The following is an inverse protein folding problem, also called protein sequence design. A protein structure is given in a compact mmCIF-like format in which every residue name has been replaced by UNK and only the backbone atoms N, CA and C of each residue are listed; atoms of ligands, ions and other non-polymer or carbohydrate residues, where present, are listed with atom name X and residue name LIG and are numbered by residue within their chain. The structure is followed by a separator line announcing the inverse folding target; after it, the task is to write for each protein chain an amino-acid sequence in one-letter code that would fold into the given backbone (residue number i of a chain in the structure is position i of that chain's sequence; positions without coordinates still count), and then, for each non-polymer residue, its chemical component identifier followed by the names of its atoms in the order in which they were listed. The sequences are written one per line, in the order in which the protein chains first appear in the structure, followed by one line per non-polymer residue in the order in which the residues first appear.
data_IF_805188074758
#
_entry.id   IF_805188074758
#
_cell.length_a   1.000
_cell.length_b   1.000
_cell.length_c   1.000
_cell.angle_alpha   90.00
_cell.angle_beta   90.00
_cell.angle_gamma   90.00
#
_symmetry.space_group_name_H-M   'P 1'
#
loop_
_entity.id
_entity.type
_entity.pdbx_description
1 polymer ?
#
# COMPACT_ATOMS: atom_id res chain seq x y z
N UNK A 1 -20.01 55.38 -3.08
CA UNK A 1 -21.40 54.12 -2.75
C UNK A 1 -21.13 53.06 -3.58
N UNK A 2 -20.34 52.98 -4.66
CA UNK A 2 -20.37 51.72 -5.11
C UNK A 2 -18.45 51.13 -4.73
N UNK A 3 -17.83 51.63 -4.28
CA UNK A 3 -16.71 51.42 -4.07
C UNK A 3 -16.90 50.31 -2.27
N UNK A 4 -17.47 51.09 -1.95
CA UNK A 4 -18.16 50.39 -0.42
C UNK A 4 -18.50 48.86 -0.33
N UNK A 5 -18.93 48.49 -1.29
CA UNK A 5 -20.17 47.22 -1.56
C UNK A 5 -18.34 46.16 -1.74
N UNK A 6 -17.76 46.68 -2.37
CA UNK A 6 -17.07 45.91 -2.99
C UNK A 6 -15.52 45.39 -1.93
N UNK A 7 -15.24 46.88 -1.24
CA UNK A 7 -14.33 46.75 0.18
C UNK A 7 -14.95 45.82 0.99
N UNK A 8 -17.14 45.72 1.39
CA UNK A 8 -17.76 44.41 2.33
C UNK A 8 -17.04 43.36 1.74
N UNK A 9 -17.58 43.04 0.71
CA UNK A 9 -17.30 41.53 0.39
C UNK A 9 -15.91 41.38 0.39
N UNK A 10 -14.63 41.59 0.37
CA UNK A 10 -13.56 41.60 0.52
C UNK A 10 -13.10 41.08 2.38
N UNK A 11 -14.25 41.85 3.08
CA UNK A 11 -13.68 41.49 4.44
C UNK A 11 -14.74 40.54 4.87
N UNK A 12 -15.40 39.59 4.13
CA UNK A 12 -16.02 38.24 4.17
C UNK A 12 -14.77 37.33 3.61
N UNK A 13 -13.74 37.30 3.97
CA UNK A 13 -12.71 36.17 3.43
C UNK A 13 -12.68 35.30 4.60
N UNK A 14 -13.51 34.55 4.98
CA UNK A 14 -12.95 33.07 6.04
C UNK A 14 -12.27 32.89 6.34
N UNK A 15 -12.77 33.78 7.72
CA UNK A 15 -12.06 33.65 8.97
C UNK A 15 -12.40 32.24 9.70
N UNK A 16 -11.76 31.16 8.90
CA UNK A 16 -11.46 29.84 9.40
C UNK A 16 -10.61 29.71 10.61
N UNK A 17 -10.87 30.28 11.63
CA UNK A 17 -9.54 31.01 13.13
C UNK A 17 -10.32 29.91 13.97
N UNK A 18 -9.27 28.99 14.44
CA UNK A 18 -9.65 28.43 15.53
C UNK A 18 -8.49 29.24 16.73
N UNK A 19 -9.56 29.64 17.64
CA UNK A 19 -9.01 30.53 18.64
C UNK A 19 -8.87 29.83 19.60
N UNK A 20 -7.69 30.22 20.31
CA UNK A 20 -7.36 29.41 21.81
C UNK A 20 -7.17 31.04 23.25
N UNK A 21 -6.94 30.40 23.88
CA UNK A 21 -7.44 31.31 25.02
C UNK A 21 -6.31 30.73 26.29
N UNK A 22 -5.54 31.53 26.97
CA UNK A 22 -5.05 31.09 28.09
C UNK A 22 -5.67 30.58 29.49
N UNK A 23 -5.07 29.45 29.76
CA UNK A 23 -5.95 28.63 31.07
C UNK A 23 -4.94 28.36 32.02
N UNK A 24 -5.29 28.37 33.37
CA UNK A 24 -4.61 27.47 34.66
C UNK A 24 -5.33 26.44 34.52
N UNK A 25 -4.36 25.30 35.23
CA UNK A 25 -4.86 24.15 35.26
C UNK A 25 -3.74 23.76 36.67
N UNK A 26 -4.45 23.07 37.23
CA UNK A 26 -3.42 22.10 38.60
C UNK A 26 -2.66 21.41 37.65
N UNK A 27 -1.29 21.57 38.48
CA UNK A 27 -0.06 20.37 37.90
C UNK A 27 -0.25 19.31 38.64
N UNK A 28 -0.43 18.25 37.59
CA UNK A 28 -0.78 16.65 38.30
C UNK A 28 0.73 16.41 39.01
N UNK A 29 1.60 16.70 38.97
CA UNK A 29 2.74 15.73 39.41
C UNK A 29 2.87 16.99 40.73
N UNK A 30 3.00 18.44 40.62
CA UNK A 30 3.72 19.24 41.77
C UNK A 30 2.20 19.58 42.37
N UNK A 31 1.89 19.25 43.84
CA UNK A 31 0.92 19.26 44.32
C UNK A 31 0.65 21.11 44.53
N UNK A 32 -0.65 21.29 44.16
CA UNK A 32 -0.29 22.90 45.04
C UNK A 32 -0.11 23.79 43.72
N UNK A 33 0.39 23.54 43.11
CA UNK A 33 1.01 23.97 41.81
C UNK A 33 -0.06 24.08 40.51
N UNK A 34 -0.42 25.49 39.61
CA UNK A 34 -0.66 25.79 38.51
C UNK A 34 0.43 25.91 37.08
N UNK A 35 -0.01 25.19 36.25
CA UNK A 35 0.23 25.71 34.73
C UNK A 35 -0.16 26.33 34.58
N UNK A 36 0.09 27.40 33.70
CA UNK A 36 -0.46 28.30 32.43
C UNK A 36 -0.33 27.59 31.14
N UNK A 37 -1.71 27.15 30.81
CA UNK A 37 -1.74 26.12 29.26
C UNK A 37 -2.51 26.83 28.47
N UNK A 38 -2.33 26.46 27.35
CA UNK A 38 -3.53 27.04 26.09
C UNK A 38 -4.94 25.91 25.92
N UNK A 39 -5.78 27.10 26.29
CA UNK A 39 -7.22 25.59 26.19
C UNK A 39 -8.09 26.52 25.13
N UNK A 40 -8.84 25.40 24.14
CA UNK A 40 -10.16 25.90 23.15
C UNK A 40 -10.85 26.73 23.49
N UNK A 41 -10.69 28.10 22.49
CA UNK A 41 -12.08 28.86 22.80
C UNK A 41 -12.61 29.16 21.88
N UNK A 42 -12.76 28.58 20.41
CA UNK A 42 -13.59 27.94 19.26
C UNK A 42 -12.71 27.57 18.38
N UNK A 43 -14.00 26.48 17.33
CA UNK A 43 -13.54 26.09 15.87
C UNK A 43 -14.65 25.96 15.21
N UNK A 44 -14.37 25.60 14.36
CA UNK A 44 -15.93 25.42 13.13
C UNK A 44 -15.57 24.30 12.21
N UNK A 45 -17.10 23.73 12.09
CA UNK A 45 -16.87 22.27 11.30
C UNK A 45 -15.63 22.26 10.06
N UNK A 46 -15.36 23.27 9.39
CA UNK A 46 -14.07 23.29 8.60
C UNK A 46 -12.81 22.27 8.92
N UNK A 47 -12.47 22.57 10.85
CA UNK A 47 -11.36 21.54 10.96
C UNK A 47 -11.48 20.15 10.29
N UNK A 48 -12.85 19.63 10.34
CA UNK A 48 -12.73 17.94 9.58
C UNK A 48 -12.64 17.85 8.20
N UNK A 49 -12.50 19.10 7.50
CA UNK A 49 -11.57 19.53 5.98
C UNK A 49 -10.46 19.17 5.77
N UNK A 50 -9.83 19.22 6.90
CA UNK A 50 -8.25 19.54 7.07
C UNK A 50 -7.27 17.84 6.59
N UNK A 51 -6.05 18.24 5.87
CA UNK A 51 -5.69 16.77 5.52
C UNK A 51 -5.72 15.88 7.24
N UNK A 52 -5.66 15.75 8.49
CA UNK A 52 -5.62 15.00 9.31
C UNK A 52 -6.57 14.34 9.57
N UNK A 53 -7.99 14.35 8.39
CA UNK A 53 -8.68 13.83 8.03
C UNK A 53 -8.48 12.59 7.72
N UNK A 54 -7.52 12.26 7.16
CA UNK A 54 -6.91 11.22 6.93
C UNK A 54 -6.19 9.44 7.86
N UNK A 55 -6.02 10.15 9.13
CA UNK A 55 -5.74 9.78 10.41
C UNK A 55 -7.20 10.11 11.22
N UNK A 56 -7.90 10.82 10.60
CA UNK A 56 -9.58 10.65 11.42
C UNK A 56 -8.46 11.63 13.00
N UNK A 57 -8.03 12.19 12.97
CA UNK A 57 -7.41 13.39 14.30
C UNK A 57 -7.72 14.84 13.55
N UNK A 58 -8.45 15.14 14.81
CA UNK A 58 -8.96 16.50 14.58
C UNK A 58 -8.92 17.19 15.62
N UNK A 59 -8.58 18.46 15.31
CA UNK A 59 -8.49 19.72 16.13
C UNK A 59 -9.47 19.95 17.47
N UNK A 60 -8.76 19.53 19.15
CA UNK A 60 -7.51 20.41 19.42
C UNK A 60 -6.14 19.57 19.01
N UNK A 61 -6.21 17.81 19.30
CA UNK A 61 -4.95 17.43 18.80
C UNK A 61 -3.86 17.56 17.61
N UNK A 62 -4.75 18.20 16.41
CA UNK A 62 -3.81 18.53 15.52
C UNK A 62 -2.62 19.63 15.62
N UNK A 63 -3.15 20.25 16.86
CA UNK A 63 -2.54 21.33 16.98
C UNK A 63 -1.17 21.14 18.25
N UNK A 64 -0.17 22.56 18.22
CA UNK A 64 1.30 22.25 19.40
C UNK A 64 0.40 23.06 20.08
N UNK A 65 -0.21 23.68 20.14
CA UNK A 65 -0.90 24.45 21.24
C UNK A 65 -2.06 23.10 22.10
N UNK A 66 -2.08 22.43 21.66
CA UNK A 66 -3.14 21.22 22.29
C UNK A 66 -1.98 20.36 23.61
N UNK A 67 -0.34 20.67 23.75
CA UNK A 67 0.32 20.21 24.40
C UNK A 67 0.84 20.84 25.33
N UNK A 68 -0.16 20.68 26.62
CA UNK A 68 0.10 21.07 27.87
C UNK A 68 1.48 20.58 28.66
N UNK A 69 2.24 21.55 28.79
CA UNK A 69 3.52 21.89 29.25
C UNK A 69 3.69 22.57 31.16
N UNK A 70 3.87 21.97 31.73
CA UNK A 70 4.22 22.49 32.76
C UNK A 70 5.14 23.25 33.46
N UNK A 71 6.33 24.19 33.11
CA UNK A 71 7.13 24.80 33.49
C UNK A 71 7.90 24.44 34.68
N UNK A 72 7.04 24.09 35.56
CA UNK A 72 7.56 23.71 37.07
C UNK A 72 8.16 22.40 37.06
N UNK A 73 7.22 21.57 36.82
CA UNK A 73 7.49 20.19 36.93
C UNK A 73 7.84 19.49 35.85
N UNK A 74 8.37 20.05 35.17
CA UNK A 74 8.04 19.25 33.74
C UNK A 74 7.13 18.75 32.96
N UNK A 75 5.98 18.49 33.60
CA UNK A 75 4.98 17.36 33.09
C UNK A 75 4.51 17.89 31.97
N UNK A 76 4.09 17.00 31.10
CA UNK A 76 3.71 16.95 29.49
C UNK A 76 2.28 16.21 29.17
N UNK A 77 1.13 16.62 28.53
CA UNK A 77 0.33 15.55 28.10
C UNK A 77 -0.25 16.77 27.05
N UNK A 78 -1.49 15.83 26.38
CA UNK A 78 -2.10 16.35 25.51
C UNK A 78 -3.72 17.11 26.29
N UNK A 79 -3.92 18.37 25.81
CA UNK A 79 -5.04 18.67 26.14
C UNK A 79 -6.60 17.82 26.69
N UNK A 80 -6.61 18.43 28.10
CA UNK A 80 -7.57 17.09 28.83
C UNK A 80 -7.37 15.33 29.32
N UNK A 81 -5.77 15.50 29.12
CA UNK A 81 -5.29 14.45 29.83
C UNK A 81 -4.29 14.54 30.98
N UNK A 82 -4.69 16.27 31.55
CA UNK A 82 -4.33 15.93 33.30
C UNK A 82 -4.75 15.69 34.14
N UNK A 83 -6.25 15.36 34.49
CA UNK A 83 -6.92 15.23 35.20
C UNK A 83 -6.93 13.30 35.91
N UNK A 84 -6.57 12.41 34.53
CA UNK A 84 -6.74 11.13 34.37
C UNK A 84 -5.70 10.45 34.92
N UNK A 85 -5.03 10.76 35.29
CA UNK A 85 -3.92 10.21 35.98
C UNK A 85 -3.81 9.68 37.64
N UNK A 86 -3.45 8.42 37.21
CA UNK A 86 -3.67 7.32 38.89
C UNK A 86 -2.35 7.58 39.59
N UNK A 87 -2.78 7.51 40.62
CA UNK A 87 -1.53 7.90 41.68
C UNK A 87 0.09 6.73 41.41
N UNK A 88 -0.34 5.95 40.95
CA UNK A 88 0.86 5.01 40.02
C UNK A 88 1.71 5.21 39.43
N UNK A 89 1.40 6.07 38.36
CA UNK A 89 1.42 6.58 36.93
C UNK A 89 2.23 8.20 37.22
N UNK A 90 1.83 9.08 38.37
CA UNK A 90 1.82 10.30 39.17
C UNK A 90 3.31 9.95 39.40
N UNK A 91 3.49 8.71 40.69
CA UNK A 91 4.47 8.25 40.99
C UNK A 91 5.51 7.93 39.77
N UNK A 92 5.95 6.87 38.86
CA UNK A 92 6.64 6.61 37.72
C UNK A 92 7.30 7.92 36.78
N UNK A 93 6.05 9.10 36.55
CA UNK A 93 6.10 10.08 35.66
C UNK A 93 7.06 10.79 36.84
N UNK A 94 6.68 11.14 37.99
CA UNK A 94 7.65 12.42 39.04
C UNK A 94 8.79 11.41 39.15
N UNK A 95 9.34 10.62 39.22
CA UNK A 95 10.69 9.90 39.61
C UNK A 95 11.35 10.06 38.43
N UNK A 96 10.75 9.57 36.86
CA UNK A 96 11.52 10.18 35.23
C UNK A 96 11.62 11.42 35.32
N UNK A 97 10.87 12.39 35.92
CA UNK A 97 10.86 14.11 35.65
C UNK A 97 11.75 14.07 36.82
N UNK A 98 12.50 13.72 37.52
CA UNK A 98 13.73 14.48 38.85
C UNK A 98 14.50 13.72 37.97
N UNK A 99 14.61 12.48 37.46
CA UNK A 99 15.93 11.99 36.73
C UNK A 99 16.14 12.84 35.56
N UNK A 100 14.85 12.85 34.97
CA UNK A 100 15.35 13.76 33.71
C UNK A 100 14.56 14.81 33.42
N UNK A 101 15.38 16.49 33.94
CA UNK A 101 14.45 17.56 34.05
C UNK A 101 14.68 18.20 32.99
N UNK A 102 13.15 18.44 32.31
CA UNK A 102 13.11 19.07 30.86
C UNK A 102 13.48 20.16 31.00
N UNK A 103 14.65 20.81 30.17
CA UNK A 103 15.55 21.82 30.54
C UNK A 103 15.06 22.63 29.44
N UNK A 104 14.16 23.68 29.16
CA UNK A 104 14.02 24.34 27.89
C UNK A 104 13.62 23.60 26.89
N UNK A 105 12.35 23.20 27.15
CA UNK A 105 11.69 22.21 25.80
C UNK A 105 11.17 23.80 24.71
N UNK A 106 11.39 23.91 23.95
CA UNK A 106 10.96 25.09 22.88
C UNK A 106 10.56 24.12 21.88
N UNK A 107 11.09 23.12 21.29
CA UNK A 107 11.11 23.08 19.88
C UNK A 107 9.58 21.74 20.12
N UNK A 108 8.61 21.73 18.68
CA UNK A 108 7.80 20.98 18.72
C UNK A 108 8.64 19.61 19.06
N UNK A 109 9.26 18.64 18.52
CA UNK A 109 10.54 17.69 18.19
C UNK A 109 10.68 17.50 20.17
N UNK A 110 10.91 18.26 20.53
CA UNK A 110 11.37 17.87 22.37
C UNK A 110 10.49 17.76 22.82
N UNK A 111 9.17 18.05 23.07
CA UNK A 111 8.26 17.96 23.47
C UNK A 111 7.32 17.06 22.84
N UNK A 112 7.51 16.14 21.62
CA UNK A 112 6.30 15.26 21.40
C UNK A 112 7.67 13.85 22.22
N UNK A 113 8.58 13.68 21.82
CA UNK A 113 9.76 13.29 22.74
C UNK A 113 9.73 13.11 24.27
N UNK A 114 9.45 14.21 24.94
CA UNK A 114 9.44 14.24 26.34
C UNK A 114 7.61 13.62 26.56
N UNK A 115 7.10 13.65 25.47
CA UNK A 115 5.68 13.52 25.24
C UNK A 115 5.00 11.90 25.38
N UNK A 116 5.65 11.15 24.51
CA UNK A 116 5.51 9.73 24.22
C UNK A 116 6.43 9.00 25.49
N UNK A 117 7.63 9.63 25.98
CA UNK A 117 8.03 9.16 27.16
C UNK A 117 6.99 8.89 28.30
N UNK A 118 6.46 10.30 28.58
CA UNK A 118 5.20 10.10 29.64
C UNK A 118 4.18 9.37 29.43
N UNK A 119 3.86 9.28 27.69
CA UNK A 119 2.72 8.22 27.97
C UNK A 119 3.00 6.80 27.67
N UNK A 120 3.98 6.55 27.65
CA UNK A 120 4.78 5.65 27.98
C UNK A 120 4.45 4.51 29.43
N UNK A 121 4.59 5.30 30.13
CA UNK A 121 4.02 5.09 31.69
C UNK A 121 2.45 5.13 32.17
N UNK A 122 2.02 5.38 31.22
CA UNK A 122 0.40 6.29 31.26
C UNK A 122 -0.47 4.55 30.93
N UNK A 123 -1.51 3.58 31.46
CA UNK A 123 -2.32 2.42 31.01
C UNK A 123 -3.32 3.66 30.43
N UNK A 124 -3.15 3.43 29.15
CA UNK A 124 -4.27 3.63 28.40
C UNK A 124 -5.69 2.42 27.84
N UNK A 125 -6.55 2.63 27.55
CA UNK A 125 -7.05 1.54 26.67
C UNK A 125 -6.87 1.23 25.38
N UNK A 126 -6.81 0.26 24.64
CA UNK A 126 -6.52 0.19 23.50
C UNK A 126 -6.86 1.13 22.31
N UNK A 127 -8.17 1.46 22.58
CA UNK A 127 -8.78 2.70 21.92
C UNK A 127 -7.82 4.41 21.94
N UNK A 128 -8.11 4.24 23.10
CA UNK A 128 -7.18 5.65 23.25
C UNK A 128 -5.70 5.74 23.48
N UNK A 129 -5.12 4.37 23.48
CA UNK A 129 -4.02 4.33 22.99
C UNK A 129 -3.27 4.33 21.31
N UNK A 130 -4.31 3.48 21.15
CA UNK A 130 -4.18 4.00 18.92
C UNK A 130 -4.77 5.44 18.69
N UNK A 131 -5.80 5.58 19.25
CA UNK A 131 -5.87 7.58 19.02
C UNK A 131 -4.46 8.30 18.98
N UNK A 132 -3.84 8.18 20.40
CA UNK A 132 -2.49 8.38 20.87
C UNK A 132 -1.51 8.44 19.67
N UNK A 133 -1.40 7.27 18.78
CA UNK A 133 -0.22 6.38 18.18
C UNK A 133 -0.92 7.61 16.66
N UNK A 134 -2.26 8.00 16.49
CA UNK A 134 -2.50 8.36 15.39
C UNK A 134 -2.15 9.68 15.53
N UNK A 135 -2.52 10.51 16.59
CA UNK A 135 -2.15 11.85 16.70
C UNK A 135 -0.59 11.84 17.01
N UNK A 136 0.18 11.14 17.49
CA UNK A 136 1.88 11.00 17.30
C UNK A 136 2.48 11.19 15.90
N UNK A 137 1.54 10.34 15.20
CA UNK A 137 2.18 9.96 13.59
C UNK A 137 1.75 11.18 12.75
N UNK A 138 0.69 12.39 13.20
CA UNK A 138 0.19 13.67 12.79
C UNK A 138 1.05 14.36 13.12
N UNK A 139 1.85 14.70 14.44
CA UNK A 139 2.44 15.47 14.53
C UNK A 139 4.20 15.66 14.20
N UNK A 140 4.33 14.35 13.93
CA UNK A 140 5.55 14.01 13.76
C UNK A 140 5.41 14.36 12.10
N UNK A 141 4.91 14.34 11.46
CA UNK A 141 4.71 14.88 9.97
C UNK A 141 4.33 15.88 9.88
N UNK A 142 4.24 16.83 11.03
CA UNK A 142 3.97 18.36 11.00
C UNK A 142 5.39 18.80 10.85
N UNK A 143 6.05 18.21 11.39
CA UNK A 143 7.51 18.55 11.97
C UNK A 143 9.23 17.86 10.29
N UNK A 144 8.15 16.95 9.38
CA UNK A 144 8.87 16.29 8.08
C UNK A 144 9.54 15.16 8.74
N UNK A 145 9.38 14.45 9.99
CA UNK A 145 9.74 13.18 10.14
C UNK A 145 8.97 12.02 10.28
N UNK A 146 8.60 11.98 9.08
CA UNK A 146 7.87 11.21 8.31
C UNK A 146 8.37 9.61 8.52
N UNK A 147 9.17 9.32 8.35
CA UNK A 147 9.73 7.64 8.94
C UNK A 147 9.20 7.58 10.17
N UNK A 148 9.63 8.53 11.14
CA UNK A 148 8.74 8.79 12.65
C UNK A 148 7.14 8.47 12.68
N UNK A 149 6.76 9.19 12.11
CA UNK A 149 5.29 9.39 11.73
C UNK A 149 5.02 7.67 11.28
N UNK A 150 5.03 7.35 10.10
CA UNK A 150 5.32 5.90 9.81
C UNK A 150 5.36 4.74 10.24
N UNK A 151 6.59 4.65 11.36
CA UNK A 151 6.28 4.01 12.93
C UNK A 151 5.75 4.04 13.63
N UNK A 152 4.56 4.93 13.84
CA UNK A 152 3.37 5.54 14.69
C UNK A 152 2.12 4.40 14.11
N UNK A 153 2.06 4.92 12.45
CA UNK A 153 1.08 4.72 11.68
C UNK A 153 1.18 3.51 11.93
N UNK A 154 2.22 2.57 11.21
CA UNK A 154 1.87 1.32 11.62
C UNK A 154 2.12 0.17 12.90
N UNK A 155 2.12 1.30 13.76
CA UNK A 155 1.88 0.41 15.00
C UNK A 155 0.51 0.70 15.17
N UNK A 156 -0.38 1.61 14.92
CA UNK A 156 -1.72 1.85 15.27
C UNK A 156 -2.22 1.18 14.03
N UNK A 157 -1.85 0.92 13.16
CA UNK A 157 -2.65 -0.18 11.83
C UNK A 157 -2.64 -1.68 12.55
N UNK A 158 -1.34 -1.96 13.61
CA UNK A 158 -1.51 -3.48 13.93
C UNK A 158 -2.84 -3.67 15.01
N UNK A 159 -2.61 -2.36 16.02
CA UNK A 159 -3.55 -2.55 16.87
C UNK A 159 -5.37 -2.48 16.19
N UNK A 160 -5.08 -1.46 15.19
CA UNK A 160 -6.76 -1.40 14.89
C UNK A 160 -7.10 -2.99 13.99
N UNK A 161 -5.98 -3.61 13.49
CA UNK A 161 -6.47 -4.97 12.88
C UNK A 161 -7.56 -5.91 14.31
N UNK A 162 -6.02 -5.93 15.20
CA UNK A 162 -6.82 -6.43 16.91
C UNK A 162 -7.98 -6.00 17.23
N UNK A 163 -8.39 -4.43 17.44
CA UNK A 163 -9.79 -4.18 17.75
C UNK A 163 -10.30 -4.60 16.60
N UNK A 164 -10.41 -4.41 15.38
CA UNK A 164 -11.52 -4.92 14.59
C UNK A 164 -12.04 -6.74 14.53
N UNK A 165 -11.03 -7.28 15.25
CA UNK A 165 -11.62 -9.07 15.93
C UNK A 165 -12.21 -8.14 17.07
N UNK A 166 -12.29 -7.55 17.88
CA UNK A 166 -13.53 -7.17 18.59
C UNK A 166 -14.98 -7.01 18.52
N UNK A 167 -15.32 -7.10 19.64
CA UNK A 167 -16.73 -6.42 19.48
C UNK A 167 -16.54 -4.84 19.80
N UNK A 168 -16.68 -3.98 18.52
CA UNK A 168 -16.65 -2.59 18.44
C UNK A 168 -18.17 -2.14 17.93
N UNK A 169 -18.21 -0.83 18.74
CA UNK A 169 -19.18 0.07 17.87
C UNK A 169 -19.40 0.09 16.45
N UNK A 170 -20.19 0.32 15.92
CA UNK A 170 -20.06 0.30 14.94
C UNK A 170 -19.35 1.78 13.93
N UNK A 171 -19.75 3.16 14.68
CA UNK A 171 -19.02 3.92 14.75
C UNK A 171 -17.60 4.14 14.26
N UNK A 172 -16.93 3.09 15.10
CA UNK A 172 -15.67 2.89 15.86
C UNK A 172 -15.08 1.33 14.46
N UNK A 173 -15.74 0.67 14.23
CA UNK A 173 -15.52 0.00 12.66
C UNK A 173 -15.46 0.69 11.68
N UNK A 174 -16.19 1.12 11.14
CA UNK A 174 -16.25 2.22 10.32
C UNK A 174 -15.22 3.15 10.28
N UNK A 175 -14.62 3.85 11.09
CA UNK A 175 -13.42 5.08 11.30
C UNK A 175 -12.13 3.86 11.05
N UNK A 176 -12.17 2.38 11.84
CA UNK A 176 -11.16 1.72 11.48
C UNK A 176 -10.76 1.24 10.08
N UNK A 177 -11.82 1.32 9.82
CA UNK A 177 -11.59 0.10 8.56
C UNK A 177 -11.20 1.67 7.48
N UNK A 178 -11.46 2.54 7.13
CA UNK A 178 -11.31 3.79 6.66
C UNK A 178 -9.90 4.40 7.42
N UNK A 179 -9.35 4.08 8.28
CA UNK A 179 -7.87 4.38 8.76
C UNK A 179 -7.13 3.30 7.99
N UNK A 180 -7.62 2.19 8.07
CA UNK A 180 -6.55 1.01 8.09
C UNK A 180 -6.55 0.99 6.27
N UNK A 181 -7.14 1.33 5.66
CA UNK A 181 -7.27 1.44 4.16
C UNK A 181 -6.14 2.46 3.32
N UNK A 182 -6.14 4.04 4.96
CA UNK A 182 -5.12 5.12 4.58
C UNK A 182 -4.06 4.60 4.82
N UNK A 183 -3.40 3.90 5.88
CA UNK A 183 -2.53 3.10 6.16
C UNK A 183 -1.64 2.22 5.63
N UNK A 184 -2.22 1.42 5.28
CA UNK A 184 -2.32 0.30 3.93
C UNK A 184 -1.76 1.15 2.83
N UNK A 185 -2.39 1.51 2.37
CA UNK A 185 -1.96 2.66 1.47
C UNK A 185 -0.59 3.15 1.73
N UNK A 186 -0.47 3.91 2.80
CA UNK A 186 0.17 4.79 3.22
C UNK A 186 1.88 4.26 3.13
N UNK A 187 1.72 2.51 3.86
CA UNK A 187 2.91 2.02 3.75
C UNK A 187 3.41 0.65 2.70
N UNK A 188 2.80 1.61 1.24
CA UNK A 188 2.68 0.67 -0.22
C UNK A 188 1.92 -1.07 0.30
N UNK A 189 0.91 -1.21 0.80
CA UNK A 189 0.35 -2.37 0.74
C UNK A 189 -1.38 -2.03 -0.22
N UNK A 190 -1.19 -2.25 -1.27
CA UNK A 190 -2.03 -1.40 -2.06
C UNK A 190 -3.22 -2.70 -2.05
N UNK A 191 -2.81 -3.53 -1.97
CA UNK A 191 -4.02 -5.09 -1.94
C UNK A 191 -4.71 -4.65 -0.77
N UNK A 192 -4.48 -4.65 0.55
CA UNK A 192 -4.96 -4.43 2.12
C UNK A 192 -5.40 -2.99 1.95
N UNK A 193 -5.44 -2.22 1.53
CA UNK A 193 -5.97 -0.45 1.46
C UNK A 193 -7.28 -1.51 0.84
N UNK A 194 -7.32 -1.95 -0.69
CA UNK A 194 -8.49 -2.11 -1.21
C UNK A 194 -8.94 -3.04 0.02
N UNK A 195 -9.08 -4.40 0.26
CA UNK A 195 -9.83 -4.99 0.90
C UNK A 195 -10.20 -3.96 2.37
N UNK A 196 -9.73 -3.45 2.42
CA UNK A 196 -10.10 -2.29 4.13
C UNK A 196 -11.14 -1.24 3.59
N UNK A 197 -11.27 -1.47 1.76
CA UNK A 197 -11.93 -0.42 1.87
C UNK A 197 -13.25 -1.07 1.25
N UNK A 198 -13.43 -2.20 0.40
CA UNK A 198 -14.55 -3.26 0.60
C UNK A 198 -15.46 -3.93 1.85
N UNK A 199 -14.12 -3.47 3.01
CA UNK A 199 -15.19 -4.27 4.23
C UNK A 199 -15.85 -2.82 4.71
N UNK A 200 -15.14 -1.49 4.79
CA UNK A 200 -15.97 -0.55 5.04
C UNK A 200 -17.43 -0.31 4.13
N UNK A 201 -17.30 -0.27 2.79
CA UNK A 201 -18.48 -0.18 2.12
C UNK A 201 -19.71 -1.32 2.34
N UNK A 202 -19.07 -2.52 2.80
CA UNK A 202 -20.31 -3.14 3.26
C UNK A 202 -20.74 -2.74 4.68
N UNK A 203 -19.89 -2.46 5.47
CA UNK A 203 -20.40 -2.24 6.87
C UNK A 203 -21.17 -1.11 6.53
N UNK A 204 -21.18 -0.12 6.05
CA UNK A 204 -22.07 1.36 5.58
C UNK A 204 -23.29 0.93 4.90
N UNK A 205 -22.98 -0.13 3.67
CA UNK A 205 -24.47 -0.31 3.10
C UNK A 205 -25.48 -1.35 4.40
N UNK A 206 -24.60 -1.96 5.57
CA UNK A 206 -25.50 -2.47 6.24
C UNK A 206 -26.10 -1.31 7.38
N UNK A 207 -25.99 -0.24 7.32
CA UNK A 207 -26.33 0.95 8.77
C UNK A 207 -27.86 0.92 8.15
N UNK A 208 -28.62 0.83 9.56
CA UNK A 208 -29.80 1.19 9.82
C UNK A 208 -30.30 2.40 10.50
N UNK A 209 -29.23 2.89 11.19
CA UNK A 209 -29.17 4.20 11.95
C UNK A 209 -28.91 5.27 10.97
N UNK A 210 -29.64 6.54 11.23
CA UNK A 210 -29.61 7.60 9.81
C UNK A 210 -28.69 8.29 10.27
N UNK A 211 -28.00 8.44 12.21
CA UNK A 211 -27.19 9.34 12.31
C UNK A 211 -25.52 8.73 11.33
N UNK A 212 -25.77 7.22 12.21
CA UNK A 212 -24.41 6.85 11.18
C UNK A 212 -24.19 6.82 9.85
N UNK A 213 -25.30 6.72 9.18
CA UNK A 213 -25.59 6.59 7.35
C UNK A 213 -24.83 7.81 7.52
N UNK A 214 -24.99 9.11 7.82
CA UNK A 214 -24.82 10.71 7.54
C UNK A 214 -22.84 10.23 7.58
N UNK A 215 -22.42 9.94 8.91
CA UNK A 215 -21.18 9.32 9.00
C UNK A 215 -20.39 8.71 8.03
N UNK A 216 -21.16 7.50 7.96
CA UNK A 216 -20.80 6.60 6.59
C UNK A 216 -20.57 6.94 5.23
N UNK A 217 -21.51 8.25 5.16
CA UNK A 217 -21.30 8.53 4.00
C UNK A 217 -20.45 9.52 3.56
N UNK A 218 -20.26 10.33 5.44
CA UNK A 218 -19.11 11.11 4.67
C UNK A 218 -17.09 10.09 4.42
N UNK A 219 -17.37 9.20 5.50
CA UNK A 219 -16.08 8.02 5.33
C UNK A 219 -16.13 7.70 3.49
N UNK A 220 -17.09 7.41 3.27
CA UNK A 220 -17.16 7.16 1.85
C UNK A 220 -17.09 8.19 0.96
N UNK A 221 -17.38 9.42 1.13
CA UNK A 221 -16.88 10.40 0.42
C UNK A 221 -15.16 10.46 0.68
N UNK A 222 -14.74 10.58 1.49
CA UNK A 222 -13.30 10.52 1.76
C UNK A 222 -12.41 9.25 1.28
N UNK A 223 -12.54 8.05 1.05
CA UNK A 223 -12.23 7.03 0.80
C UNK A 223 -12.47 7.06 -0.69
N UNK A 224 -12.38 8.25 -1.38
CA UNK A 224 -13.08 7.50 -2.81
C UNK A 224 -11.19 8.67 -3.05
N UNK A 225 -10.49 9.45 -2.58
CA UNK A 225 -9.53 9.72 -2.29
C UNK A 225 -8.07 9.09 -1.98
N UNK A 226 -8.45 8.04 -1.13
CA UNK A 226 -7.39 6.91 -0.69
C UNK A 226 -6.55 6.39 -1.45
N UNK A 227 -7.07 6.16 -2.90
CA UNK A 227 -6.55 5.84 -4.11
C UNK A 227 -4.97 6.40 -4.44
N UNK A 228 -5.20 7.81 -4.32
CA UNK A 228 -4.25 8.71 -4.57
C UNK A 228 -3.39 9.24 -3.80
N UNK A 229 -3.00 8.36 -2.62
CA UNK A 229 -2.36 8.57 -1.26
C UNK A 229 -1.17 8.06 -1.79
N UNK A 230 0.17 8.42 -1.99
CA UNK A 230 1.47 7.95 -1.64
C UNK A 230 1.61 7.16 -0.89
N UNK A 231 2.81 6.73 -1.08
CA UNK A 231 3.68 5.83 0.17
C UNK A 231 4.81 6.36 0.57
N UNK A 232 5.18 6.37 1.84
CA UNK A 232 6.25 6.78 2.39
C UNK A 232 6.21 8.16 3.19
N UNK A 233 5.52 9.25 2.45
CA UNK A 233 5.58 10.80 2.61
C UNK A 233 4.63 11.20 3.18
N UNK A 234 3.47 12.26 3.08
CA UNK A 234 2.62 13.12 3.93
C UNK A 234 1.28 12.16 3.70
N UNK A 235 0.62 11.75 4.39
CA UNK A 235 -0.60 10.98 4.66
C UNK A 235 -1.66 12.18 3.67
N UNK A 236 -1.72 12.27 2.90
CA UNK A 236 -2.93 13.14 1.77
C UNK A 236 -2.75 12.73 0.74
N UNK A 237 -3.26 12.43 -0.42
CA UNK A 237 -3.75 12.01 -1.35
C UNK A 237 -3.05 13.27 -2.41
N UNK A 238 -2.11 12.77 -3.38
CA UNK A 238 -1.73 13.63 -4.47
C UNK A 238 -3.09 14.20 -5.34
N UNK A 239 -3.84 15.00 -4.81
CA UNK A 239 -4.67 15.72 -5.96
C UNK A 239 -4.11 16.48 -6.97
N UNK A 240 -3.76 15.80 -8.34
CA UNK A 240 -3.33 16.56 -9.23
C UNK A 240 -4.44 18.10 -9.35
N UNK A 241 -4.32 19.29 -9.11
CA UNK A 241 -4.61 20.62 -9.47
C UNK A 241 -4.65 20.16 -10.62
N UNK A 242 -5.96 19.75 -11.35
CA UNK A 242 -6.35 19.77 -12.40
C UNK A 242 -5.98 18.88 -13.98
N UNK A 243 -5.84 17.48 -13.09
CA UNK A 243 -5.77 16.26 -14.37
C UNK A 243 -7.15 15.66 -14.48
N UNK A 244 -8.16 16.45 -15.84
CA UNK A 244 -8.46 15.27 -16.80
C UNK A 244 -8.37 13.79 -16.55
N UNK A 245 -9.04 12.65 -16.43
CA UNK A 245 -9.06 11.60 -16.18
C UNK A 245 -7.72 11.05 -16.88
N UNK A 246 -6.73 10.27 -16.78
CA UNK A 246 -5.73 9.82 -17.84
C UNK A 246 -6.39 8.76 -18.38
N UNK A 247 -6.59 8.36 -19.67
CA UNK A 247 -7.34 7.21 -20.67
C UNK A 247 -6.79 6.16 -19.85
N UNK A 248 -5.77 5.84 -19.05
CA UNK A 248 -5.90 4.63 -18.47
C UNK A 248 -6.70 4.45 -17.30
N UNK A 249 -7.28 5.31 -17.00
CA UNK A 249 -8.07 5.66 -15.73
C UNK A 249 -9.60 5.23 -16.45
N UNK A 250 -9.68 5.73 -17.71
CA UNK A 250 -10.90 5.41 -18.30
C UNK A 250 -11.03 3.80 -18.77
N UNK A 251 -9.80 3.40 -19.65
CA UNK A 251 -9.95 2.05 -19.41
C UNK A 251 -10.53 1.07 -18.00
N UNK A 252 -9.45 1.45 -17.12
CA UNK A 252 -10.08 0.69 -15.74
C UNK A 252 -11.88 1.05 -15.33
N UNK A 253 -12.44 2.53 -15.71
CA UNK A 253 -13.56 2.57 -15.59
C UNK A 253 -14.69 2.00 -16.82
N UNK A 254 -13.73 1.85 -17.68
CA UNK A 254 -14.26 0.60 -19.09
C UNK A 254 -14.76 -1.06 -18.48
N UNK A 255 -13.72 -1.37 -17.69
CA UNK A 255 -13.61 -2.69 -17.63
C UNK A 255 -15.17 -2.77 -16.35
N UNK A 256 -14.79 -1.88 -15.67
CA UNK A 256 -15.61 -2.09 -14.28
C UNK A 256 -17.26 -1.91 -14.66
N UNK A 257 -17.40 -1.64 -16.09
CA UNK A 257 -18.70 -0.84 -16.78
C UNK A 257 -19.23 -2.01 -17.35
N UNK A 258 -18.35 -2.39 -18.29
CA UNK A 258 -18.47 -3.29 -19.73
C UNK A 258 -17.92 -4.33 -19.51
N UNK A 259 -18.20 -5.73 -19.46
CA UNK A 259 -17.54 -6.84 -19.33
C UNK A 259 -17.57 -7.43 -20.68
N UNK A 260 -18.52 -7.04 -21.13
CA UNK A 260 -18.36 -6.93 -22.89
C UNK A 260 -16.51 -6.73 -23.59
N UNK A 261 -16.16 -5.12 -23.45
CA UNK A 261 -15.67 -4.37 -23.48
C UNK A 261 -14.12 -5.24 -23.25
N UNK A 262 -13.89 -5.08 -22.20
CA UNK A 262 -12.78 -5.31 -21.74
C UNK A 262 -12.54 -6.86 -21.89
N UNK A 263 -13.79 -8.39 -22.69
CA UNK A 263 -13.47 -9.36 -22.87
C UNK A 263 -12.94 -9.08 -24.66
N UNK A 264 -13.08 -8.02 -24.88
CA UNK A 264 -12.45 -7.69 -26.67
C UNK A 264 -11.11 -7.16 -26.85
N UNK A 265 -11.04 -6.63 -25.66
CA UNK A 265 -9.80 -5.83 -25.26
C UNK A 265 -8.70 -7.28 -25.12
N UNK A 266 -8.84 -7.98 -23.80
CA UNK A 266 -8.23 -9.32 -24.13
C UNK A 266 -8.30 -10.20 -25.24
N UNK A 267 -8.88 -9.96 -25.95
CA UNK A 267 -8.85 -10.81 -27.46
C UNK A 267 -8.10 -10.34 -28.05
N UNK A 268 -8.18 -8.68 -28.52
CA UNK A 268 -7.13 -8.16 -29.13
C UNK A 268 -5.62 -8.22 -28.62
N UNK A 269 -5.40 -8.22 -27.52
CA UNK A 269 -4.02 -8.27 -26.76
C UNK A 269 -3.84 -9.64 -27.21
N UNK A 270 -4.36 -10.49 -27.05
CA UNK A 270 -4.05 -11.91 -27.31
C UNK A 270 -3.98 -12.85 -28.81
N UNK A 271 -4.66 -11.73 -29.58
CA UNK A 271 -4.70 -12.09 -31.14
C UNK A 271 -3.26 -11.60 -31.38
N UNK A 272 -3.01 -9.62 -30.94
CA UNK A 272 -1.40 -9.18 -31.11
C UNK A 272 -0.18 -10.02 -30.84
N UNK A 273 -0.41 -10.79 -29.69
CA UNK A 273 0.66 -11.50 -29.35
C UNK A 273 0.59 -12.78 -29.58
N UNK A 274 -0.08 -13.98 -30.51
CA UNK A 274 -0.53 -15.26 -31.08
C UNK A 274 0.82 -15.67 -31.74
N UNK A 275 0.77 -14.45 -32.57
CA UNK A 275 2.00 -14.72 -33.96
C UNK A 275 3.19 -15.07 -33.34
N UNK A 276 3.42 -14.43 -31.65
CA UNK A 276 4.84 -14.04 -31.17
C UNK A 276 5.17 -15.94 -30.50
N UNK A 277 3.57 -15.87 -30.37
CA UNK A 277 3.70 -17.60 -29.87
C UNK A 277 4.06 -18.59 -31.15
N UNK A 278 3.78 -18.35 -31.92
CA UNK A 278 3.58 -19.61 -32.99
C UNK A 278 4.99 -19.69 -33.78
N UNK A 279 5.84 -18.51 -33.77
CA UNK A 279 6.88 -18.14 -34.37
C UNK A 279 7.82 -18.68 -33.83
N UNK A 280 8.43 -18.73 -32.48
CA UNK A 280 9.45 -19.16 -31.67
C UNK A 280 9.12 -20.04 -30.51
N UNK A 281 8.09 -20.76 -30.37
CA UNK A 281 7.76 -21.70 -29.56
C UNK A 281 6.98 -22.86 -29.50
N UNK A 282 7.06 -24.29 -29.13
CA UNK A 282 6.05 -24.78 -29.13
C UNK A 282 5.07 -24.76 -28.52
N UNK A 283 4.08 -24.38 -28.16
CA UNK A 283 3.33 -23.72 -26.79
C UNK A 283 2.14 -23.89 -27.21
N UNK A 284 1.95 -25.25 -27.84
CA UNK A 284 -0.07 -25.16 -28.28
C UNK A 284 -0.50 -25.88 -27.04
N UNK A 285 0.10 -26.10 -25.37
CA UNK A 285 -0.37 -25.73 -24.42
C UNK A 285 -1.03 -24.40 -23.91
N UNK A 286 -0.15 -23.72 -24.33
CA UNK A 286 -0.56 -21.88 -23.51
C UNK A 286 -1.30 -21.27 -24.69
N UNK A 287 -1.48 -21.00 -25.41
CA UNK A 287 -2.27 -20.73 -26.76
C UNK A 287 -3.96 -21.76 -26.23
N UNK A 288 -3.91 -23.08 -26.19
CA UNK A 288 -4.99 -23.67 -25.46
C UNK A 288 -5.80 -23.23 -24.50
N UNK A 289 -4.69 -22.90 -23.41
CA UNK A 289 -5.29 -22.54 -21.75
C UNK A 289 -5.75 -20.81 -22.13
N UNK A 290 -5.28 -19.97 -23.04
CA UNK A 290 -5.42 -18.86 -22.77
C UNK A 290 -7.09 -18.71 -24.07
N UNK A 291 -6.63 -19.49 -24.50
CA UNK A 291 -8.02 -19.79 -25.64
C UNK A 291 -9.33 -20.60 -24.70
N UNK A 292 -8.76 -21.31 -23.48
CA UNK A 292 -9.94 -21.85 -22.95
C UNK A 292 -10.70 -21.01 -22.12
N UNK A 293 -9.79 -19.97 -21.19
CA UNK A 293 -9.99 -18.82 -20.07
C UNK A 293 -10.64 -18.12 -20.87
N UNK A 294 -10.18 -17.74 -22.04
CA UNK A 294 -10.90 -16.46 -23.06
C UNK A 294 -12.64 -16.82 -23.12
N UNK A 295 -12.92 -18.17 -23.14
CA UNK A 295 -14.27 -19.04 -23.39
C UNK A 295 -14.98 -19.14 -22.67
N UNK A 296 -14.67 -19.57 -21.13
CA UNK A 296 -14.61 -19.37 -19.95
C UNK A 296 -15.52 -17.85 -19.65
N UNK A 297 -14.59 -17.26 -19.49
CA UNK A 297 -15.28 -15.34 -19.18
C UNK A 297 -16.35 -15.30 -20.69
N UNK A 298 -16.17 -15.58 -21.96
CA UNK A 298 -17.22 -15.38 -22.61
C UNK A 298 -18.89 -15.93 -22.54
N UNK A 299 -18.70 -17.26 -21.97
CA UNK A 299 -19.79 -18.06 -21.12
C UNK A 299 -20.44 -17.03 -20.05
N UNK A 300 -19.60 -16.60 -19.26
CA UNK A 300 -19.81 -16.11 -17.99
C UNK A 300 -20.50 -14.92 -18.15
N UNK A 301 -19.85 -13.98 -19.31
CA UNK A 301 -20.72 -12.77 -19.27
C UNK A 301 -21.92 -13.23 -20.03
N UNK A 302 -22.11 -14.05 -21.50
CA UNK A 302 -23.03 -13.92 -22.22
C UNK A 302 -24.53 -15.07 -21.37
N UNK A 303 -24.21 -15.75 -20.38
CA UNK A 303 -25.01 -16.67 -19.55
C UNK A 303 -25.53 -15.99 -18.10
N UNK A 304 -24.44 -15.38 -17.45
CA UNK A 304 -24.13 -15.21 -15.94
C UNK A 304 -23.81 -16.08 -15.36
N UNK A 305 -23.55 -17.06 -15.66
CA UNK A 305 -23.20 -18.44 -14.66
C UNK A 305 -21.80 -19.27 -15.98
N UNK A 306 -21.16 -20.09 -15.10
CA UNK A 306 -20.49 -21.00 -15.72
C UNK A 306 -21.16 -22.49 -15.50
N UNK A 307 -21.05 -23.24 -16.77
CA UNK A 307 -21.62 -24.16 -16.77
C UNK A 307 -20.60 -25.72 -15.69
N UNK A 308 -21.60 -26.25 -15.48
CA UNK A 308 -20.94 -27.20 -14.23
C UNK A 308 -20.08 -28.32 -14.79
N UNK A 309 -20.71 -28.80 -15.52
CA UNK A 309 -19.13 -29.56 -16.65
C UNK A 309 -18.26 -29.03 -17.15
N UNK A 310 -17.79 -27.23 -17.34
CA UNK A 310 -16.67 -26.41 -17.41
C UNK A 310 -15.83 -26.34 -16.45
N UNK A 311 -16.98 -26.48 -14.97
CA UNK A 311 -16.02 -26.19 -13.45
C UNK A 311 -15.30 -27.40 -13.28
N UNK A 312 -16.10 -28.39 -13.94
CA UNK A 312 -15.20 -29.67 -13.34
C UNK A 312 -14.13 -29.84 -13.78
N UNK A 313 -13.94 -29.71 -15.53
CA UNK A 313 -12.65 -29.48 -15.96
C UNK A 313 -11.34 -29.12 -15.64
N UNK A 314 -11.87 -27.71 -15.45
CA UNK A 314 -11.12 -26.72 -14.78
C UNK A 314 -10.32 -27.53 -13.12
N UNK A 315 -11.25 -27.30 -12.20
CA UNK A 315 -11.15 -28.30 -10.96
C UNK A 315 -10.17 -29.47 -10.98
N UNK A 316 -10.26 -30.41 -12.08
CA UNK A 316 -9.37 -31.25 -12.32
C UNK A 316 -8.09 -31.07 -13.28
N UNK A 317 -7.86 -29.75 -13.50
CA UNK A 317 -6.43 -29.27 -13.94
C UNK A 317 -5.89 -28.95 -12.94
N UNK A 318 -6.37 -28.41 -11.94
CA UNK A 318 -5.97 -27.79 -10.63
C UNK A 318 -5.42 -29.12 -9.25
N UNK A 319 -5.92 -30.11 -9.82
CA UNK A 319 -5.69 -31.33 -8.61
C UNK A 319 -6.85 -30.65 -7.43
N UNK A 320 -7.74 -30.31 -7.14
CA UNK A 320 -8.38 -29.69 -6.14
C UNK A 320 -9.79 -30.71 -6.22
N UNK A 321 -10.18 -31.24 -5.16
CA UNK A 321 -11.38 -32.42 -4.94
C UNK A 321 -12.93 -30.90 -4.82
N UNK A 322 -13.28 -31.44 -5.16
CA UNK A 322 -14.94 -30.62 -5.05
C UNK A 322 -15.64 -30.47 -3.95
N UNK A 323 -15.78 -29.80 -3.04
CA UNK A 323 -16.75 -29.90 -1.86
C UNK A 323 -17.78 -29.36 -2.32
N UNK A 324 -19.24 -30.16 -2.51
CA UNK A 324 -20.53 -30.17 -2.71
C UNK A 324 -21.62 -29.63 -1.86
N UNK A 325 -21.61 -28.33 -1.62
CA UNK A 325 -22.94 -27.92 -1.39
C UNK A 325 -24.44 -27.65 -1.44
N UNK A 326 -24.96 -28.65 -1.84
CA UNK A 326 -26.61 -28.69 -2.54
C UNK A 326 -27.42 -27.50 -2.61
N UNK A 327 -26.91 -26.38 -2.47
CA UNK A 327 -27.68 -25.19 -2.25
C UNK A 327 -27.41 -24.84 -3.97
N UNK A 328 -28.08 -24.81 -4.13
CA UNK A 328 -27.99 -23.82 -6.36
C UNK A 328 -28.94 -22.20 -5.67
N UNK A 329 -28.06 -21.60 -5.37
CA UNK A 329 -28.52 -20.10 -5.58
C UNK A 329 -27.31 -19.39 -6.87
N UNK A 330 -28.50 -18.45 -6.73
CA UNK A 330 -28.23 -17.85 -8.41
C UNK A 330 -26.91 -16.57 -8.05
N UNK A 331 -26.08 -17.13 -9.35
CA UNK A 331 -24.61 -16.57 -9.55
C UNK A 331 -24.62 -14.69 -9.69
N UNK A 332 -25.15 -13.90 -10.21
CA UNK A 332 -25.70 -13.12 -10.64
C UNK A 332 -25.04 -11.57 -10.06
N UNK A 333 -24.88 -11.81 -8.55
CA UNK A 333 -24.62 -10.73 -7.90
C UNK A 333 -22.70 -10.86 -8.19
N UNK A 334 -21.93 -11.98 -8.09
CA UNK A 334 -20.87 -12.06 -7.59
C UNK A 334 -19.58 -11.87 -9.05
N UNK A 335 -20.31 -11.16 -10.10
CA UNK A 335 -19.08 -11.23 -11.48
C UNK A 335 -18.43 -10.39 -11.35
N UNK A 336 -18.50 -8.94 -10.59
CA UNK A 336 -17.08 -7.74 -10.54
C UNK A 336 -16.32 -8.44 -9.50
N UNK A 337 -16.20 -9.25 -8.75
CA UNK A 337 -14.52 -9.56 -8.01
C UNK A 337 -13.93 -10.46 -9.09
N UNK A 338 -14.62 -11.01 -9.32
CA UNK A 338 -13.46 -12.43 -10.31
C UNK A 338 -12.49 -11.94 -11.36
N UNK A 339 -13.10 -10.63 -11.93
CA UNK A 339 -11.88 -10.04 -12.75
C UNK A 339 -10.63 -9.54 -12.63
N UNK A 340 -10.47 -9.15 -11.29
CA UNK A 340 -9.21 -8.73 -10.82
C UNK A 340 -9.01 -9.83 -10.26
N UNK A 341 -9.14 -11.43 -9.98
CA UNK A 341 -8.25 -12.03 -9.48
C UNK A 341 -7.73 -13.09 -10.23
N UNK A 342 -8.72 -13.13 -11.50
CA UNK A 342 -8.22 -13.65 -13.51
C UNK A 342 -7.08 -12.95 -14.03
N UNK A 343 -7.29 -11.66 -13.67
CA UNK A 343 -6.20 -10.94 -14.46
C UNK A 343 -4.97 -10.59 -13.98
N UNK A 344 -5.39 -10.93 -12.52
CA UNK A 344 -3.94 -11.08 -11.24
C UNK A 344 -3.29 -12.30 -11.51
N UNK A 345 -4.14 -13.64 -11.35
CA UNK A 345 -4.15 -15.07 -11.35
C UNK A 345 -2.86 -15.06 -13.11
N UNK A 346 -3.62 -14.68 -13.86
CA UNK A 346 -3.35 -14.84 -15.49
C UNK A 346 -1.66 -14.03 -15.55
N UNK A 347 -1.65 -12.54 -14.43
CA UNK A 347 -0.37 -12.34 -14.45
C UNK A 347 0.98 -13.24 -13.84
N UNK A 348 0.33 -13.93 -12.44
CA UNK A 348 0.83 -14.65 -11.29
C UNK A 348 1.33 -16.02 -12.65
N UNK A 349 0.46 -16.88 -13.28
CA UNK A 349 0.99 -17.62 -13.94
C UNK A 349 1.62 -17.17 -15.37
N UNK A 350 1.47 -15.84 -15.88
CA UNK A 350 2.12 -15.68 -16.72
C UNK A 350 4.42 -15.61 -16.42
N UNK A 351 4.41 -14.81 -14.71
CA UNK A 351 5.77 -14.65 -14.45
C UNK A 351 6.17 -16.32 -14.18
N UNK A 352 5.41 -16.90 -12.81
CA UNK A 352 5.66 -17.98 -12.93
C UNK A 352 6.16 -18.95 -13.98
N UNK A 353 5.46 -19.39 -14.68
CA UNK A 353 5.82 -19.90 -16.52
C UNK A 353 6.86 -19.26 -16.82
N UNK A 354 7.16 -18.23 -16.92
CA UNK A 354 8.12 -17.07 -17.52
C UNK A 354 9.30 -17.58 -16.47
N UNK A 355 9.45 -17.39 -15.26
CA UNK A 355 10.39 -17.61 -14.70
C UNK A 355 11.08 -19.30 -14.58
N UNK A 356 10.02 -20.56 -14.96
CA UNK A 356 10.20 -21.85 -14.71
C UNK A 356 10.87 -21.71 -16.20
N UNK A 357 10.81 -21.05 -17.33
CA UNK A 357 11.23 -20.85 -18.77
C UNK A 357 12.64 -20.47 -18.76
N UNK A 358 12.75 -19.45 -18.13
CA UNK A 358 14.24 -18.68 -17.78
C UNK A 358 14.94 -20.29 -16.84
N UNK A 359 14.74 -20.52 -16.19
CA UNK A 359 15.31 -21.78 -15.10
C UNK A 359 15.92 -22.94 -16.07
N UNK A 360 14.72 -23.42 -16.91
CA UNK A 360 14.48 -24.66 -18.30
C UNK A 360 15.84 -23.66 -19.32
N UNK A 361 15.58 -22.82 -19.50
CA UNK A 361 16.67 -22.35 -20.41
C UNK A 361 18.40 -22.12 -20.11
N UNK A 362 18.46 -21.65 -18.62
CA UNK A 362 19.82 -22.04 -17.55
C UNK A 362 20.10 -22.93 -17.82
N UNK A 363 19.09 -24.51 -17.71
CA UNK A 363 19.54 -25.83 -17.72
C UNK A 363 19.97 -26.10 -19.03
N UNK A 364 19.28 -25.66 -19.90
CA UNK A 364 19.40 -26.28 -20.92
C UNK A 364 20.99 -25.70 -21.70
N UNK A 365 21.48 -24.36 -21.20
CA UNK A 365 22.67 -23.88 -21.62
C UNK A 365 23.42 -24.37 -20.84
N UNK A 366 23.47 -24.82 -19.72
CA UNK A 366 24.42 -25.55 -18.76
C UNK A 366 24.81 -27.06 -18.88
N UNK A 367 23.45 -27.93 -19.85
CA UNK A 367 23.41 -28.97 -20.42
C UNK A 367 24.34 -29.29 -21.92
N UNK A 368 24.43 -27.98 -22.52
CA UNK A 368 25.18 -28.00 -23.82
C UNK A 368 26.15 -27.27 -23.54
N UNK A 369 26.86 -26.21 -22.43
CA UNK A 369 28.27 -26.05 -22.81
C UNK A 369 28.76 -27.22 -22.06
N UNK A 370 28.04 -28.10 -21.47
CA UNK A 370 29.10 -29.52 -20.42
C UNK A 370 29.14 -31.03 -21.55
N UNK A 371 28.24 -30.84 -22.22
CA UNK A 371 27.71 -31.84 -23.08
C UNK A 371 27.25 -32.68 -22.95
N UNK A 372 27.03 -33.04 -21.80
CA UNK A 372 26.70 -34.08 -20.46
C UNK A 372 24.62 -34.25 -20.63
N UNK A 373 24.51 -35.45 -20.80
CA UNK A 373 22.60 -35.50 -20.51
C UNK A 373 22.09 -35.95 -19.13
N UNK A 374 23.38 -35.70 -18.00
CA UNK A 374 22.82 -36.54 -16.87
C UNK A 374 22.70 -35.63 -15.94
N UNK A 375 22.63 -35.78 -14.75
CA UNK A 375 22.73 -34.83 -13.32
C UNK A 375 24.09 -35.59 -12.46
N UNK A 376 24.19 -36.48 -12.99
CA UNK A 376 25.33 -37.60 -12.36
C UNK A 376 26.86 -37.54 -12.25
N UNK A 377 27.04 -36.85 -13.19
CA UNK A 377 28.12 -36.92 -13.97
C UNK A 377 29.91 -35.55 -13.93
N UNK A 378 28.50 -34.63 -13.19
CA UNK A 378 29.75 -33.08 -12.75
C UNK A 378 30.81 -33.08 -11.92
N UNK A 379 32.02 -33.63 -12.07
CA UNK A 379 32.96 -33.74 -11.13
C UNK A 379 34.04 -32.19 -11.46
N UNK A 380 34.25 -32.33 -12.68
CA UNK A 380 35.43 -31.45 -13.22
C UNK A 380 35.86 -29.99 -14.19
N UNK A 381 34.20 -29.70 -14.22
CA UNK A 381 34.11 -28.97 -15.65
C UNK A 381 34.15 -27.52 -15.18
N UNK A 382 34.61 -26.16 -15.47
CA UNK A 382 34.84 -25.22 -15.32
C UNK A 382 34.25 -24.10 -16.71
N UNK A 383 33.27 -23.50 -16.53
CA UNK A 383 32.22 -22.95 -17.29
C UNK A 383 32.99 -20.91 -16.92
N UNK A 384 33.38 -20.56 -18.17
CA UNK A 384 34.16 -19.24 -18.37
C UNK A 384 32.76 -18.44 -18.58
N UNK A 385 33.23 -17.37 -18.60
CA UNK A 385 32.63 -15.85 -18.66
C UNK A 385 32.47 -15.87 -20.14
N UNK A 386 33.48 -16.15 -21.03
CA UNK A 386 33.40 -16.10 -22.50
C UNK A 386 32.93 -17.42 -22.94
N UNK A 387 32.74 -18.53 -22.28
CA UNK A 387 31.84 -19.38 -22.82
C UNK A 387 30.02 -19.27 -22.97
N UNK A 388 29.76 -18.06 -22.16
CA UNK A 388 28.73 -18.57 -21.53
C UNK A 388 28.47 -16.55 -22.72
N UNK A 389 29.18 -15.96 -22.83
CA UNK A 389 28.76 -14.74 -23.85
C UNK A 389 29.04 -15.59 -25.33
N UNK A 390 29.77 -15.96 -25.82
CA UNK A 390 29.92 -16.97 -26.49
C UNK A 390 28.69 -17.81 -27.29
N UNK A 391 28.02 -18.38 -26.48
CA UNK A 391 26.81 -19.10 -26.09
C UNK A 391 25.51 -17.95 -26.31
N UNK A 392 25.53 -17.11 -25.79
CA UNK A 392 24.62 -16.06 -25.78
C UNK A 392 24.56 -15.61 -27.06
N UNK A 393 26.28 -14.56 -27.31
CA UNK A 393 26.29 -14.50 -28.75
C UNK A 393 25.29 -15.23 -30.12
N UNK A 394 26.22 -16.87 -29.70
CA UNK A 394 25.68 -17.69 -31.15
C UNK A 394 24.09 -18.23 -30.64
N UNK A 395 23.43 -17.73 -29.66
CA UNK A 395 22.06 -18.17 -29.74
C UNK A 395 21.16 -16.69 -29.71
N UNK A 396 21.13 -15.66 -29.36
CA UNK A 396 20.71 -14.88 -29.35
C UNK A 396 20.10 -14.10 -30.80
N UNK A 397 19.13 -13.89 -30.97
CA UNK A 397 17.96 -13.43 -32.11
C UNK A 397 17.79 -12.63 -30.38
N UNK A 398 18.52 -11.79 -30.17
CA UNK A 398 18.69 -10.39 -29.25
C UNK A 398 17.70 -9.43 -29.98
N UNK A 399 15.98 -9.96 -29.92
CA UNK A 399 15.17 -8.98 -30.69
C UNK A 399 14.02 -8.92 -29.45
N UNK A 400 14.13 -7.82 -28.49
CA UNK A 400 13.40 -7.35 -27.98
C UNK A 400 13.48 -6.17 -27.88
N UNK A 401 13.35 -5.32 -28.39
CA UNK A 401 13.10 -3.82 -28.29
C UNK A 401 12.60 -2.73 -29.74
N UNK A 402 11.79 -1.63 -29.41
CA UNK A 402 10.85 -1.43 -30.54
C UNK A 402 9.87 -1.44 -31.49
N UNK A 403 8.71 -0.77 -31.45
CA UNK A 403 7.87 -1.46 -32.25
C UNK A 403 8.46 -0.77 -33.23
N UNK A 404 8.38 -1.21 -34.78
CA UNK A 404 8.52 -0.32 -35.99
C UNK A 404 8.34 1.07 -35.94
N UNK A 405 9.02 2.31 -36.18
CA UNK A 405 8.69 3.14 -37.30
C UNK A 405 9.84 2.64 -38.50
N UNK A 406 9.59 2.90 -39.51
CA UNK A 406 10.51 3.07 -40.72
C UNK A 406 11.36 4.19 -40.64
N UNK A 407 12.51 3.79 -40.50
CA UNK A 407 13.96 4.24 -41.14
C UNK A 407 14.89 3.32 -41.63
N UNK A 408 15.63 3.57 -42.42
CA UNK A 408 17.02 2.70 -43.13
C UNK A 408 17.75 3.03 -42.35
N UNK A 409 18.55 1.92 -41.80
CA UNK A 409 19.66 1.20 -41.31
C UNK A 409 20.99 1.53 -41.92
N UNK A 410 21.44 2.94 -42.17
CA UNK A 410 23.02 3.23 -42.07
C UNK A 410 23.78 3.60 -41.73
N UNK A 411 23.62 3.62 -40.19
CA UNK A 411 24.80 4.07 -39.56
C UNK A 411 24.43 3.81 -37.90
N UNK A 412 25.56 3.28 -37.21
CA UNK A 412 25.78 3.20 -35.85
C UNK A 412 25.30 4.19 -34.83
N UNK A 413 24.23 4.51 -34.16
CA UNK A 413 23.68 5.38 -33.27
C UNK A 413 23.68 4.67 -32.34
N UNK A 414 24.05 4.94 -31.05
CA UNK A 414 23.49 4.52 -29.53
C UNK A 414 22.22 5.38 -28.82
N UNK A 415 21.75 4.38 -28.76
CA UNK A 415 20.16 4.69 -28.18
C UNK A 415 20.43 5.29 -26.76
N UNK A 416 19.69 6.12 -26.02
CA UNK A 416 20.03 7.32 -25.14
C UNK A 416 19.72 5.81 -23.99
N UNK A 417 20.13 6.69 -22.83
CA UNK A 417 19.58 5.90 -21.49
C UNK A 417 18.56 6.42 -20.88
N UNK A 418 17.32 5.80 -20.54
CA UNK A 418 16.47 5.96 -19.78
C UNK A 418 15.96 4.31 -18.98
N UNK A 419 16.57 4.43 -17.70
CA UNK A 419 16.07 3.30 -16.75
C UNK A 419 15.25 2.15 -16.86
N UNK A 420 15.69 0.98 -16.98
CA UNK A 420 15.24 -0.04 -17.30
C UNK A 420 15.50 -0.76 -16.09
N UNK A 421 14.41 -1.67 -15.17
CA UNK A 421 14.76 -1.88 -13.79
C UNK A 421 15.15 -3.07 -14.32
N UNK A 422 15.42 -3.85 -15.07
CA UNK A 422 16.14 -4.87 -15.02
C UNK A 422 17.66 -4.62 -15.63
N UNK A 423 18.43 -3.61 -15.67
CA UNK A 423 19.44 -3.39 -16.12
C UNK A 423 20.05 -2.98 -14.64
N UNK A 424 19.31 -2.86 -13.33
CA UNK A 424 20.38 -2.95 -11.84
C UNK A 424 20.51 -4.65 -11.65
N UNK A 425 19.21 -5.12 -11.81
CA UNK A 425 19.56 -7.09 -12.05
C UNK A 425 20.65 -7.40 -12.91
N UNK A 426 20.68 -7.00 -13.84
CA UNK A 426 21.44 -7.68 -14.35
C UNK A 426 23.07 -6.83 -14.13
N UNK A 427 23.37 -5.93 -13.89
CA UNK A 427 24.69 -5.14 -13.35
C UNK A 427 25.04 -5.76 -11.98
N UNK A 428 23.98 -6.21 -10.67
CA UNK A 428 24.01 -6.91 -9.42
C UNK A 428 24.68 -8.13 -9.76
N UNK A 429 23.54 -9.17 -10.62
CA UNK A 429 24.35 -9.88 -10.97
C UNK A 429 25.38 -10.54 -11.34
N UNK A 430 26.21 -9.49 -12.58
CA UNK A 430 27.09 -9.54 -12.96
C UNK A 430 28.44 -9.33 -12.05
N UNK A 431 28.44 -8.54 -10.84
CA UNK A 431 29.06 -8.13 -9.66
C UNK A 431 29.05 -8.70 -8.80
N UNK A 432 27.73 -9.84 -8.79
CA UNK A 432 27.79 -11.06 -7.57
C UNK A 432 28.73 -12.28 -7.93
N UNK A 433 28.57 -12.65 -9.69
CA UNK A 433 29.33 -13.18 -10.06
C UNK A 433 30.94 -13.47 -9.86
N UNK A 434 31.23 -11.87 -10.48
CA UNK A 434 32.53 -11.38 -10.44
C UNK A 434 33.35 -11.38 -8.95
N UNK A 435 32.49 -11.70 -8.02
CA UNK A 435 32.90 -11.43 -6.38
C UNK A 435 33.01 -13.14 -6.26
N UNK A 436 32.45 -13.84 -6.34
CA UNK A 436 32.52 -15.40 -6.47
C UNK A 436 32.22 -16.21 -7.41
N UNK A 437 33.05 -16.50 -8.21
CA UNK A 437 32.94 -17.78 -9.65
C UNK A 437 32.17 -18.68 -9.58
N UNK A 438 30.81 -18.84 -9.93
CA UNK A 438 29.77 -20.29 -9.02
C UNK A 438 30.77 -21.43 -9.69
N UNK A 439 31.24 -22.14 -9.09
CA UNK A 439 31.36 -23.91 -9.02
C UNK A 439 30.16 -24.71 -9.71
N UNK A 440 30.37 -25.47 -10.52
CA UNK A 440 28.77 -26.07 -10.93
C UNK A 440 27.65 -26.80 -9.54
N UNK A 441 28.03 -27.08 -8.99
CA UNK A 441 27.67 -27.84 -7.90
C UNK A 441 27.81 -26.93 -5.97
N UNK A 442 28.09 -25.60 -6.07
CA UNK A 442 27.82 -24.91 -5.13
C UNK A 442 26.16 -24.52 -5.10
N UNK A 443 25.54 -25.52 -4.65
CA UNK A 443 24.14 -25.37 -4.43
C UNK A 443 23.64 -24.52 -3.33
N UNK A 444 24.36 -23.99 -2.21
CA UNK A 444 24.49 -23.06 -1.51
C UNK A 444 24.84 -21.50 -1.97
N UNK A 445 25.90 -21.65 -3.21
CA UNK A 445 25.86 -20.59 -3.92
C UNK A 445 24.34 -19.78 -4.96
N UNK A 446 23.82 -21.21 -5.55
CA UNK A 446 23.47 -20.77 -6.32
C UNK A 446 21.54 -20.55 -5.49
N UNK A 447 21.63 -21.12 -4.47
CA UNK A 447 20.49 -20.89 -3.38
C UNK A 447 20.68 -19.04 -2.85
N UNK A 448 22.37 -19.01 -3.08
CA UNK A 448 22.30 -18.05 -2.48
C UNK A 448 21.93 -16.38 -3.22
N UNK A 449 22.06 -17.16 -4.47
CA UNK A 449 21.57 -16.11 -5.71
C UNK A 449 20.48 -16.19 -6.11
N UNK A 450 19.64 -17.03 -5.75
CA UNK A 450 18.24 -16.89 -5.97
C UNK A 450 17.19 -16.58 -4.36
N UNK A 451 18.05 -16.60 -3.65
CA UNK A 451 17.66 -16.20 -2.10
C UNK A 451 17.52 -14.02 -2.35
N UNK A 452 18.65 -14.20 -2.53
CA UNK A 452 18.96 -12.60 -3.41
C UNK A 452 18.22 -11.98 -4.41
N UNK A 453 17.52 -12.68 -5.22
CA UNK A 453 16.50 -12.57 -6.00
C UNK A 453 14.92 -12.35 -5.41
N UNK A 454 14.77 -13.28 -4.62
CA UNK A 454 13.25 -13.41 -3.85
C UNK A 454 13.56 -12.53 -2.50
N UNK A 455 14.15 -11.68 -2.11
CA UNK A 455 14.50 -10.01 -1.85
C UNK A 455 14.73 -8.82 -2.15
N UNK A 456 14.49 -8.77 -4.06
CA UNK A 456 14.57 -7.79 -4.40
C UNK A 456 12.72 -7.50 -4.42
N UNK A 457 12.44 -6.12 -3.48
CA UNK A 457 11.00 -5.58 -4.21
C UNK A 457 11.37 -4.93 -5.53
N UNK A 458 10.37 -5.64 -6.21
CA UNK A 458 9.99 -5.25 -7.30
C UNK A 458 8.78 -4.01 -6.94
#
# INVERSE_FOLDING_TARGET
MRYFYILILLVAFNTHATSWKEHKVDDPIKSGSECLVNNVRSFGGYVYDWPSKYDQIFFPYTSSLAIWFCNDSGFIAFIGDFDNITAAEKTKISEYLQENPPLNIKSLFSKLKLLEKIYSFRTLSAESSNTQKRVFAYLYEQINEFETANKFRSAALRDIYQLLNTDLATHKRLEYFYIAANYERQLGNIVNSKLALSRLLKEIESIKDDELKSFGNYLLNLSKETPFIEPGGKLAPLLEKDTTPKPEDEIYYLVKKFPEACHEELQKFFNNIKPMFTSHFNHTLIEKNIVELLNIRRVLIDTGSIPHSTLADYHRYEGIEPDLNEKGESWKSKSSSMCRSEVNEFYDIFLLESSRHIANVVSMIATELTGVKSNSDYKDTEITLEDIDQLLVKKSMFYLYCPAQDYDVTEYEVCPERSMPYKNIFIKLKADILKSPLKVNDRDGIQRLFAGFSSLDI
#
